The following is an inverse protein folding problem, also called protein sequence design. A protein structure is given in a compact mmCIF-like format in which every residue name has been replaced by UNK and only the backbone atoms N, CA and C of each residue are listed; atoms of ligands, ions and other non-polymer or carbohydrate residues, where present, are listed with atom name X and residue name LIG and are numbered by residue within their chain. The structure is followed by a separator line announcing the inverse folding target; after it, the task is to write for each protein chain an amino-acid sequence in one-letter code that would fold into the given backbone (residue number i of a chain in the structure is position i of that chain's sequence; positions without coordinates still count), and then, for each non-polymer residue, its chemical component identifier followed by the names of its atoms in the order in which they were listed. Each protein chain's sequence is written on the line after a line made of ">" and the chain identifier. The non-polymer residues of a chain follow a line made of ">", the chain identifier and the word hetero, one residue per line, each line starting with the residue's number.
data_IF_796847307586
#
_entry.id   IF_796847307586
#
_cell.length_a   1.000
_cell.length_b   1.000
_cell.length_c   1.000
_cell.angle_alpha   90.00
_cell.angle_beta   90.00
_cell.angle_gamma   90.00
#
_symmetry.space_group_name_H-M   'P 1'
#
loop_
_entity.id
_entity.type
_entity.pdbx_description
1 polymer ?
#
# COMPACT_ATOMS: atom_id res chain seq x y z
N UNK A 1 -8.75 -23.31 15.65
CA UNK A 1 -7.96 -22.85 15.74
C UNK A 1 -7.98 -21.66 14.60
N UNK A 2 -8.25 -20.45 14.39
CA UNK A 2 -8.24 -19.73 13.67
C UNK A 2 -6.99 -19.36 12.79
N UNK A 3 -5.78 -19.62 12.97
CA UNK A 3 -4.82 -18.97 13.12
C UNK A 3 -4.93 -19.51 11.40
N UNK A 4 -5.19 -20.73 10.74
CA UNK A 4 -4.86 -20.82 9.22
C UNK A 4 -5.98 -19.56 8.70
N UNK A 5 -6.22 -19.23 9.12
CA UNK A 5 -7.02 -18.29 8.34
C UNK A 5 -6.56 -16.40 8.29
N UNK A 6 -5.72 -16.15 9.30
CA UNK A 6 -4.81 -15.23 9.12
C UNK A 6 -4.43 -15.03 7.99
N UNK A 7 -4.51 -13.29 7.59
CA UNK A 7 -3.87 -13.03 6.41
C UNK A 7 -2.32 -12.84 7.20
N UNK A 8 -1.90 -13.59 5.60
CA UNK A 8 -0.11 -13.45 5.50
C UNK A 8 0.29 -11.67 5.07
N UNK A 9 -0.46 -11.47 3.86
CA UNK A 9 0.10 -9.90 3.15
C UNK A 9 -1.03 -9.30 3.18
N UNK A 10 -0.85 -7.95 3.38
CA UNK A 10 -1.69 -6.68 2.77
C UNK A 10 -1.34 -6.17 1.67
N UNK A 11 -2.26 -5.72 1.06
CA UNK A 11 -1.77 -4.67 -0.54
C UNK A 11 -2.54 -3.19 -0.07
N UNK A 12 -0.74 -2.12 0.16
CA UNK A 12 -1.59 -0.82 -0.04
C UNK A 12 -1.34 -0.19 -1.29
N UNK A 13 -2.24 1.02 -1.72
CA UNK A 13 -2.34 1.46 -2.73
C UNK A 13 -1.85 3.22 -2.45
N UNK A 14 -1.20 3.58 -2.86
CA UNK A 14 -0.76 5.44 -2.47
C UNK A 14 -1.22 5.97 -3.42
N UNK A 15 -2.25 6.82 -3.72
CA UNK A 15 -2.72 7.29 -4.82
C UNK A 15 -2.64 8.53 -5.36
N UNK A 16 -2.11 9.32 -6.17
CA UNK A 16 -1.28 10.96 -6.25
C UNK A 16 -2.19 11.61 -7.28
N UNK A 17 -1.45 12.59 -7.77
CA UNK A 17 -1.90 13.32 -8.90
C UNK A 17 -0.91 13.56 -9.62
N UNK A 18 -0.58 13.93 -10.80
CA UNK A 18 0.56 15.03 -11.42
C UNK A 18 1.09 16.14 -10.73
N UNK A 19 0.16 16.89 -9.63
CA UNK A 19 1.39 18.09 -9.32
C UNK A 19 1.87 16.87 -7.77
N UNK A 20 1.45 16.25 -7.43
CA UNK A 20 1.58 15.60 -6.10
C UNK A 20 2.33 14.22 -6.61
N UNK A 21 2.98 13.92 -7.85
CA UNK A 21 3.88 12.86 -8.04
C UNK A 21 5.32 12.89 -7.16
N UNK A 22 5.74 14.01 -7.00
CA UNK A 22 7.03 14.31 -5.99
C UNK A 22 6.88 13.89 -4.92
N UNK A 23 5.67 14.30 -4.66
CA UNK A 23 5.72 13.63 -2.60
C UNK A 23 4.86 12.29 -2.84
N UNK A 24 4.76 11.88 -3.61
CA UNK A 24 4.54 10.18 -4.06
C UNK A 24 6.28 9.24 -3.48
N UNK A 25 7.13 10.14 -4.84
CA UNK A 25 8.47 9.26 -5.40
C UNK A 25 8.98 9.46 -3.46
N UNK A 26 8.73 10.72 -2.48
CA UNK A 26 9.43 11.17 -1.57
C UNK A 26 9.10 9.59 -0.53
N UNK A 27 7.71 9.40 -0.55
CA UNK A 27 6.87 8.62 0.48
C UNK A 27 7.58 7.21 -0.03
N UNK A 28 7.49 7.00 -1.24
CA UNK A 28 8.05 5.89 -2.01
C UNK A 28 9.43 5.48 -1.63
N UNK A 29 10.25 6.32 -1.73
CA UNK A 29 11.63 6.22 -1.77
C UNK A 29 11.80 5.95 0.20
N UNK A 30 11.31 7.05 0.94
CA UNK A 30 11.33 6.72 2.31
C UNK A 30 10.74 4.79 2.41
N UNK A 31 9.47 4.27 2.35
CA UNK A 31 8.77 3.19 2.81
C UNK A 31 10.59 2.23 1.65
N UNK A 32 11.02 2.54 0.50
CA UNK A 32 12.35 1.69 0.41
C UNK A 32 12.93 1.68 1.41
N UNK A 33 13.94 2.52 1.89
CA UNK A 33 14.88 3.12 3.20
C UNK A 33 14.63 2.66 3.90
N UNK A 34 13.20 1.99 4.72
CA UNK A 34 12.57 1.66 5.83
C UNK A 34 12.65 0.14 5.96
N UNK A 35 12.35 0.15 4.07
CA UNK A 35 12.13 -1.53 3.96
C UNK A 35 12.60 -2.51 4.49
N UNK A 36 13.66 -2.36 4.07
CA UNK A 36 15.36 -3.67 4.38
C UNK A 36 14.96 -4.47 3.79
N UNK A 37 14.19 -4.45 2.49
CA UNK A 37 14.20 -5.96 1.76
C UNK A 37 12.66 -6.57 2.34
N UNK A 38 11.87 -5.99 3.50
CA UNK A 38 11.09 -6.70 4.03
C UNK A 38 9.51 -6.69 2.78
N UNK A 39 9.41 -5.23 2.29
CA UNK A 39 8.35 -5.18 1.21
C UNK A 39 8.83 -5.23 -0.06
N UNK A 40 7.05 -5.37 -0.73
CA UNK A 40 7.83 -5.50 -2.52
C UNK A 40 7.09 -3.92 -2.87
N UNK A 41 7.84 -3.41 -3.14
CA UNK A 41 7.29 -1.67 -3.37
C UNK A 41 7.15 -1.49 -5.00
N UNK A 42 6.15 -1.31 -5.54
CA UNK A 42 6.19 -0.99 -6.98
C UNK A 42 6.30 0.32 -7.70
N UNK A 43 6.56 0.00 -8.87
CA UNK A 43 7.12 1.68 -9.30
C UNK A 43 5.71 2.36 -9.55
N UNK A 44 5.92 3.79 -9.58
CA UNK A 44 5.15 4.96 -9.73
C UNK A 44 4.03 4.55 -11.32
N UNK A 45 2.87 4.57 -11.13
CA UNK A 45 2.42 4.01 -12.14
C UNK A 45 1.04 5.21 -12.61
N UNK A 46 1.74 6.20 -13.70
CA UNK A 46 1.31 7.39 -14.28
C UNK A 46 -0.07 7.35 -14.61
N UNK A 47 -0.57 5.98 -15.08
CA UNK A 47 -1.73 5.95 -15.83
C UNK A 47 -3.12 5.22 -15.01
N UNK A 48 -4.00 4.78 -15.81
CA UNK A 48 -5.23 3.94 -15.33
C UNK A 48 -4.35 2.39 -15.17
N UNK A 49 -4.46 1.37 -14.07
CA UNK A 49 -4.51 0.15 -14.13
C UNK A 49 -5.09 -0.70 -13.41
N UNK A 50 -6.15 -1.89 -14.11
CA UNK A 50 -6.65 -2.58 -13.61
C UNK A 50 -8.22 -1.20 -13.25
N UNK A 51 -8.59 -1.94 -12.34
CA UNK A 51 -9.74 -1.19 -11.68
C UNK A 51 -9.46 0.56 -11.25
N UNK A 52 -8.02 0.95 -11.01
CA UNK A 52 -7.13 2.27 -10.47
C UNK A 52 -7.29 3.30 -11.93
N UNK A 53 -8.21 3.93 -11.96
CA UNK A 53 -8.26 5.02 -12.42
C UNK A 53 -6.82 6.52 -11.89
N UNK A 54 -6.83 6.51 -11.41
CA UNK A 54 -6.13 7.46 -10.42
C UNK A 54 -3.99 6.86 -10.53
N UNK A 55 -3.24 7.42 -10.76
CA UNK A 55 -1.92 7.71 -10.91
C UNK A 55 -1.61 6.62 -9.12
N UNK A 56 -1.05 5.59 -9.24
CA UNK A 56 -0.74 5.10 -7.89
C UNK A 56 0.57 4.25 -7.83
N UNK A 57 1.38 4.31 -6.49
CA UNK A 57 2.32 2.81 -6.48
C UNK A 57 1.56 2.19 -5.16
N UNK A 58 2.05 0.55 -5.47
CA UNK A 58 1.36 0.05 -4.79
C UNK A 58 2.55 -1.07 -3.70
N UNK A 59 2.61 -1.57 -3.01
CA UNK A 59 3.07 -2.14 -1.81
C UNK A 59 2.68 -3.51 -1.16
N UNK A 60 3.53 -4.27 -1.54
CA UNK A 60 2.97 -5.72 -0.71
C UNK A 60 3.20 -5.59 1.06
N UNK A 61 2.87 -5.79 1.94
CA UNK A 61 3.39 -5.54 3.23
C UNK A 61 3.09 -7.45 4.00
N UNK A 62 3.88 -7.75 4.38
CA UNK A 62 3.69 -8.88 5.00
C UNK A 62 3.19 -8.41 6.32
N UNK A 63 2.07 -9.50 6.84
CA UNK A 63 1.50 -9.07 7.99
C UNK A 63 2.57 -8.58 9.35
N UNK A 64 3.41 -9.44 9.60
CA UNK A 64 4.12 -9.01 10.51
C UNK A 64 5.11 -7.66 10.63
N UNK A 65 4.86 -6.90 9.04
CA UNK A 65 5.34 -5.60 9.28
C UNK A 65 4.13 -4.37 9.02
N UNK A 66 3.00 -5.23 9.33
CA UNK A 66 2.04 -4.18 8.67
C UNK A 66 2.04 -2.88 10.03
N UNK A 67 1.73 -3.41 11.59
CA UNK A 67 2.06 -2.09 12.40
C UNK A 67 3.09 -1.30 12.28
N UNK A 68 4.44 -1.83 11.52
CA UNK A 68 5.05 -0.66 11.52
C UNK A 68 4.83 0.50 10.31
N UNK A 69 4.79 -0.30 9.08
CA UNK A 69 4.12 0.29 8.06
C UNK A 69 3.46 1.35 7.52
N UNK A 70 2.09 0.92 8.55
CA UNK A 70 0.89 1.23 8.69
C UNK A 70 0.84 2.69 9.43
N UNK A 71 2.13 2.63 10.47
CA UNK A 71 2.04 4.17 11.49
C UNK A 71 3.13 4.72 10.31
N UNK A 72 3.70 4.16 9.67
CA UNK A 72 4.45 5.29 8.40
C UNK A 72 3.22 6.29 7.34
N UNK A 73 2.51 5.23 7.05
CA UNK A 73 1.67 5.74 5.98
C UNK A 73 0.46 6.20 6.94
N UNK A 74 0.32 6.73 7.89
CA UNK A 74 -0.64 7.15 8.95
C UNK A 74 0.04 8.61 9.43
N UNK A 75 1.40 9.18 9.19
CA UNK A 75 1.68 9.62 9.56
C UNK A 75 2.55 10.81 8.59
N UNK A 76 2.84 9.73 7.64
CA UNK A 76 3.39 10.26 6.33
C UNK A 76 2.96 10.51 4.93
N UNK A 77 1.43 9.96 4.67
CA UNK A 77 0.45 10.17 3.59
C UNK A 77 0.45 11.39 2.93
N UNK A 78 0.77 12.47 3.87
CA UNK A 78 0.61 14.02 3.55
C UNK A 78 -0.72 14.29 2.53
N UNK A 79 -0.67 14.57 1.02
CA UNK A 79 -1.99 14.48 0.23
C UNK A 79 -2.50 13.49 -0.52
N UNK A 80 -1.84 12.47 0.05
CA UNK A 80 -2.43 11.13 -0.87
C UNK A 80 -3.10 10.18 0.10
N UNK A 81 -4.25 9.79 -0.77
CA UNK A 81 -4.88 8.58 -0.01
C UNK A 81 -4.50 7.51 -0.13
N UNK A 82 -4.66 6.48 0.81
CA UNK A 82 -3.84 4.99 0.84
C UNK A 82 -4.93 3.97 1.42
N UNK A 83 -5.27 3.47 0.58
CA UNK A 83 -6.53 2.60 0.60
C UNK A 83 -5.36 0.96 0.90
N UNK A 84 -5.80 0.11 1.68
CA UNK A 84 -4.79 -0.91 2.22
C UNK A 84 -6.24 -2.23 2.50
N UNK A 85 -5.69 -3.49 1.70
CA UNK A 85 -6.48 -4.27 2.02
C UNK A 85 -5.87 -5.88 2.35
N UNK A 86 -6.34 -6.77 3.03
CA UNK A 86 -5.61 -8.16 2.78
C UNK A 86 -5.80 -8.39 1.25
N UNK A 87 -4.84 -9.41 1.65
CA UNK A 87 -4.22 -10.70 -0.03
C UNK A 87 -4.85 -11.89 0.71
N UNK A 88 -6.36 -12.65 0.24
CA UNK A 88 -6.46 -14.00 0.84
C UNK A 88 -6.67 -14.83 -0.19
N UNK A 89 -6.71 -13.99 -1.44
CA UNK A 89 -6.94 -15.13 -2.22
C UNK A 89 -8.65 -15.35 -2.88
N UNK A 90 -9.05 -14.51 -2.08
CA UNK A 90 -10.57 -14.50 -1.64
C UNK A 90 -11.33 -12.86 -1.98
N UNK A 91 -11.77 -12.58 -3.14
CA UNK A 91 -12.21 -11.41 -3.92
C UNK A 91 -13.02 -10.68 -3.11
N UNK A 92 -14.11 -11.17 -2.06
CA UNK A 92 -14.74 -10.33 -1.72
C UNK A 92 -13.77 -9.90 -0.32
N UNK A 93 -13.17 -10.60 0.59
CA UNK A 93 -12.61 -10.51 1.71
C UNK A 93 -11.40 -9.36 1.56
N UNK A 94 -10.90 -9.49 -0.01
CA UNK A 94 -9.39 -8.53 -0.56
C UNK A 94 -10.51 -7.38 -0.64
N UNK A 95 -11.80 -7.36 -0.69
CA UNK A 95 -12.29 -5.80 -0.79
C UNK A 95 -12.60 -5.05 0.29
N UNK A 96 -12.23 -5.75 1.35
CA UNK A 96 -12.42 -5.02 2.83
C UNK A 96 -11.42 -4.09 2.91
N UNK A 97 -11.36 -2.87 2.72
CA UNK A 97 -10.67 -1.82 2.75
C UNK A 97 -10.33 -1.30 4.35
N UNK A 98 -9.07 -0.57 4.09
CA UNK A 98 -8.78 0.36 4.91
C UNK A 98 -8.25 1.71 4.37
N UNK A 99 -9.17 2.92 4.44
CA UNK A 99 -8.50 4.15 3.66
C UNK A 99 -8.30 5.16 4.66
N UNK A 100 -7.21 5.50 4.44
CA UNK A 100 -6.34 6.70 5.23
C UNK A 100 -6.54 7.92 4.49
#
# INVERSE_FOLDING_TARGET
>A
MATSSAVKVFHAHVYYEAATRASADSLRSHLMEISRGRLEIYTLSDGPRGPHITPMFGVDIPAEALPEILGVLMTRHGPHSVLIHPVTGNELLDLSLIHI
#
